data_IF_816506413650
#
_entry.id   IF_816506413650
#
_cell.length_a   1.000
_cell.length_b   1.000
_cell.length_c   1.000
_cell.angle_alpha   90.00
_cell.angle_beta   90.00
_cell.angle_gamma   90.00
#
_symmetry.space_group_name_H-M   'P 1'
#
loop_
_entity.id
_entity.type
_entity.pdbx_description
1 polymer ?
#
# COMPACT_ATOMS: atom_id res chain seq x y z
N UNK A 1 -24.49 16.08 16.72
CA UNK A 1 -23.36 15.94 17.38
C UNK A 1 -22.84 14.64 17.07
N UNK A 2 -21.59 14.38 16.03
CA UNK A 2 -21.45 12.68 15.94
C UNK A 2 -19.93 12.98 17.18
N UNK A 3 -19.45 12.08 17.79
CA UNK A 3 -18.44 12.04 19.20
C UNK A 3 -17.35 12.11 18.19
N UNK A 4 -16.17 13.04 18.09
CA UNK A 4 -14.46 12.83 17.54
C UNK A 4 -14.52 11.28 17.69
N UNK A 5 -13.53 10.91 16.86
CA UNK A 5 -13.22 9.81 16.58
C UNK A 5 -11.93 9.56 17.41
N UNK A 6 -11.76 8.20 18.39
CA UNK A 6 -10.68 7.89 19.27
C UNK A 6 -9.45 8.07 18.08
N UNK A 7 -8.57 9.25 18.79
CA UNK A 7 -7.38 9.19 18.11
C UNK A 7 -6.54 8.12 18.50
N UNK A 8 -6.14 7.35 17.67
CA UNK A 8 -5.20 6.04 18.03
C UNK A 8 -4.04 6.38 19.13
N UNK A 9 -3.88 6.71 20.25
CA UNK A 9 -2.82 6.37 21.28
C UNK A 9 -1.61 5.64 20.31
N UNK A 10 -0.74 6.43 19.86
CA UNK A 10 0.59 5.94 18.79
C UNK A 10 1.62 6.29 20.17
N UNK A 11 1.61 5.13 21.23
CA UNK A 11 2.30 4.98 22.35
C UNK A 11 4.09 4.09 21.42
N UNK A 12 4.96 5.18 21.71
CA UNK A 12 6.33 4.92 21.20
C UNK A 12 6.10 4.58 19.50
N UNK A 13 6.81 5.42 18.56
CA UNK A 13 7.30 4.66 17.50
C UNK A 13 7.79 3.82 16.83
N UNK A 14 6.37 2.63 16.89
CA UNK A 14 6.52 1.58 16.15
C UNK A 14 7.20 1.01 15.04
N UNK A 15 8.65 0.73 14.81
CA UNK A 15 8.83 0.87 13.10
C UNK A 15 8.79 -0.36 12.73
N UNK A 16 9.29 -0.55 11.46
CA UNK A 16 9.41 -1.40 11.20
C UNK A 16 11.01 -2.10 10.82
N UNK A 17 10.69 -3.44 11.13
CA UNK A 17 12.22 -4.25 11.19
C UNK A 17 12.75 -4.00 9.80
N UNK A 18 14.01 -3.30 10.01
CA UNK A 18 14.57 -3.12 8.21
C UNK A 18 15.18 -4.37 7.13
N UNK A 19 15.38 -5.32 8.22
CA UNK A 19 15.77 -6.49 7.29
C UNK A 19 14.20 -6.97 6.56
N UNK A 20 13.16 -6.96 6.85
CA UNK A 20 11.83 -6.81 6.54
C UNK A 20 11.29 -6.56 5.01
N UNK A 21 12.01 -4.85 6.02
CA UNK A 21 11.60 -3.80 4.86
C UNK A 21 12.51 -4.56 3.54
N UNK A 22 14.09 -4.68 3.65
CA UNK A 22 14.87 -5.07 2.36
C UNK A 22 14.43 -6.40 1.61
N UNK A 23 13.66 -7.55 2.21
CA UNK A 23 13.53 -8.57 1.79
C UNK A 23 11.74 -8.29 1.17
N UNK A 24 10.84 -7.09 1.46
CA UNK A 24 9.79 -6.66 0.82
C UNK A 24 10.04 -6.22 -0.69
N UNK A 25 11.30 -5.07 -0.56
CA UNK A 25 11.86 -3.97 -1.57
C UNK A 25 12.40 -5.22 -2.81
N UNK A 26 13.24 -5.93 -1.79
CA UNK A 26 13.75 -7.26 -3.16
C UNK A 26 12.93 -7.88 -4.24
N UNK A 27 11.36 -8.62 -3.41
CA UNK A 27 10.71 -8.99 -4.25
C UNK A 27 9.70 -8.62 -4.71
N UNK A 28 9.53 -6.87 -4.01
CA UNK A 28 8.85 -6.49 -5.49
C UNK A 28 9.50 -5.72 -6.64
N UNK A 29 10.69 -5.53 -6.37
CA UNK A 29 11.83 -4.97 -7.73
C UNK A 29 11.89 -6.71 -8.55
N UNK A 30 11.87 -7.73 -8.30
CA UNK A 30 11.85 -8.77 -8.61
C UNK A 30 10.95 -8.87 -9.25
N UNK A 31 9.66 -8.82 -8.60
CA UNK A 31 8.12 -8.64 -9.81
C UNK A 31 7.78 -7.65 -10.35
N UNK A 32 8.40 -6.80 -10.26
CA UNK A 32 7.96 -5.38 -11.38
C UNK A 32 9.03 -5.62 -12.45
N UNK A 33 10.19 -6.42 -12.61
CA UNK A 33 11.11 -6.57 -13.34
C UNK A 33 10.28 -7.67 -13.96
N UNK A 34 10.07 -8.90 -13.15
CA UNK A 34 9.20 -10.04 -14.72
C UNK A 34 7.38 -9.46 -14.91
N UNK A 35 7.23 -8.56 -13.96
CA UNK A 35 6.04 -8.79 -14.40
C UNK A 35 5.62 -7.03 -14.87
N UNK A 36 4.49 -6.84 -15.40
CA UNK A 36 3.89 -5.46 -15.82
C UNK A 36 2.87 -4.69 -14.77
N UNK A 37 3.33 -5.26 -13.16
CA UNK A 37 2.49 -4.87 -12.04
C UNK A 37 2.59 -3.65 -11.69
N UNK A 38 1.08 -3.25 -11.37
CA UNK A 38 0.93 -1.26 -10.76
C UNK A 38 1.04 -1.60 -9.14
N UNK A 39 2.16 -1.04 -8.45
CA UNK A 39 1.85 -1.35 -7.21
C UNK A 39 0.90 0.01 -6.62
N UNK A 40 0.18 -0.74 -5.27
CA UNK A 40 -0.87 -0.15 -4.73
C UNK A 40 -0.61 0.00 -2.92
N UNK A 41 -1.20 0.05 -2.30
CA UNK A 41 -0.95 -0.58 -0.66
C UNK A 41 -0.03 0.50 -0.08
N UNK A 42 0.22 0.27 1.08
CA UNK A 42 1.00 0.67 2.15
C UNK A 42 2.89 1.25 0.88
N UNK A 43 2.66 -0.07 -0.08
CA UNK A 43 4.40 0.02 -0.77
C UNK A 43 4.63 1.27 -1.40
N UNK A 44 3.31 1.29 -2.36
CA UNK A 44 2.71 2.66 -3.18
C UNK A 44 3.40 3.97 -2.52
N UNK A 45 2.66 4.33 -1.44
CA UNK A 45 3.12 4.74 -0.69
C UNK A 45 3.93 5.01 -0.12
N UNK A 46 5.11 4.37 0.09
CA UNK A 46 6.74 3.93 0.79
C UNK A 46 7.51 4.37 -0.35
N UNK A 47 7.08 4.07 -1.83
CA UNK A 47 7.92 4.50 -3.12
C UNK A 47 7.79 6.06 -3.52
N UNK A 48 6.13 7.03 -3.38
CA UNK A 48 5.99 7.79 -3.61
C UNK A 48 6.51 8.81 -2.49
N UNK A 49 7.09 7.99 -1.41
CA UNK A 49 7.96 9.40 -0.19
C UNK A 49 9.36 9.46 -0.24
N UNK A 50 9.96 10.71 0.25
CA UNK A 50 10.94 10.57 -0.22
C UNK A 50 12.31 9.80 0.31
N UNK A 51 13.28 9.40 -0.10
CA UNK A 51 14.03 8.48 0.54
C UNK A 51 14.79 8.88 1.61
N UNK A 52 15.38 7.80 2.04
CA UNK A 52 16.04 7.96 3.83
C UNK A 52 14.83 8.92 4.88
N UNK A 53 13.34 8.77 4.48
CA UNK A 53 12.30 8.58 5.74
C UNK A 53 12.54 7.50 6.64
N UNK A 54 12.10 8.02 7.87
CA UNK A 54 11.93 6.69 8.84
C UNK A 54 10.44 5.75 8.98
N UNK A 55 10.67 4.36 8.79
CA UNK A 55 9.72 3.82 8.06
C UNK A 55 8.61 3.20 9.26
N UNK A 56 7.65 3.95 9.59
CA UNK A 56 7.10 3.75 10.68
C UNK A 56 5.38 2.94 10.92
N UNK A 57 4.90 1.91 11.14
CA UNK A 57 3.98 0.91 11.19
C UNK A 57 2.79 1.50 10.73
N UNK A 58 2.99 3.11 11.72
CA UNK A 58 1.94 4.08 11.23
C UNK A 58 1.34 4.98 10.24
N UNK A 59 2.75 4.78 9.11
CA UNK A 59 3.45 5.88 8.14
C UNK A 59 2.97 4.81 6.77
N UNK A 60 3.20 3.85 6.79
CA UNK A 60 3.05 3.15 5.65
C UNK A 60 2.62 1.95 6.22
N UNK A 61 1.62 0.88 5.64
CA UNK A 61 1.61 -0.37 6.11
C UNK A 61 2.15 -1.18 5.35
N UNK A 62 3.41 -2.19 5.48
CA UNK A 62 4.33 -3.12 5.06
C UNK A 62 3.64 -4.21 5.56
N UNK A 63 2.39 -5.13 5.79
CA UNK A 63 2.39 -6.51 5.66
C UNK A 63 1.90 -6.91 4.83
N UNK A 64 2.06 -6.19 3.58
CA UNK A 64 2.14 -7.46 2.03
C UNK A 64 2.10 -6.56 0.66
N UNK A 65 2.34 -7.00 -0.16
CA UNK A 65 2.75 -6.15 -1.65
C UNK A 65 1.06 -6.66 -2.22
N UNK A 66 0.35 -5.47 -2.06
CA UNK A 66 -1.09 -5.19 -3.30
C UNK A 66 -0.35 -4.45 -4.66
N UNK A 67 -0.69 -5.39 -5.30
CA UNK A 67 -0.57 -5.57 -6.86
C UNK A 67 -1.51 -5.51 -7.94
N UNK A 68 -1.36 -4.72 -8.55
CA UNK A 68 -2.64 -4.73 -9.96
C UNK A 68 -1.79 -5.10 -10.65
N UNK A 69 -2.72 -5.96 -11.82
CA UNK A 69 -2.24 -6.69 -13.05
C UNK A 69 -3.08 -6.72 -14.07
N UNK A 70 -3.24 -5.99 -15.37
CA UNK A 70 -3.93 -6.49 -16.12
C UNK A 70 -4.27 -7.83 -16.33
N UNK A 71 -5.72 -8.43 -16.37
CA UNK A 71 -5.91 -9.83 -16.74
C UNK A 71 -5.66 -10.67 -17.52
N UNK A 72 -5.05 -10.00 -19.24
CA UNK A 72 -4.27 -10.63 -20.05
C UNK A 72 -3.13 -11.36 -19.67
N UNK A 73 -2.44 -10.93 -18.58
CA UNK A 73 -1.19 -11.25 -18.20
C UNK A 73 -0.79 -12.56 -17.06
N UNK A 74 -2.39 -12.94 -16.79
CA UNK A 74 -2.96 -13.93 -15.35
C UNK A 74 -1.75 -14.95 -15.65
N UNK A 75 -1.91 -15.66 -16.40
CA UNK A 75 -1.06 -17.07 -16.74
C UNK A 75 0.46 -16.88 -16.29
N UNK A 76 0.98 -15.77 -17.32
CA UNK A 76 2.05 -15.21 -17.12
C UNK A 76 2.16 -15.00 -15.56
N UNK A 77 1.76 -14.26 -14.98
CA UNK A 77 2.04 -14.20 -13.27
C UNK A 77 1.99 -15.10 -12.87
N UNK A 78 0.77 -15.92 -12.84
CA UNK A 78 0.96 -17.57 -11.86
C UNK A 78 1.62 -18.29 -12.09
N UNK A 79 2.44 -18.05 -13.40
CA UNK A 79 3.59 -18.80 -13.68
C UNK A 79 5.08 -18.29 -13.01
N UNK A 80 4.89 -17.12 -13.08
CA UNK A 80 6.50 -16.58 -13.14
C UNK A 80 6.19 -16.17 -10.82
N UNK A 81 5.38 -15.94 -10.26
CA UNK A 81 5.15 -16.43 -9.09
C UNK A 81 5.61 -17.60 -8.47
N UNK A 82 5.05 -19.21 -9.29
CA UNK A 82 5.49 -19.89 -8.92
C UNK A 82 6.87 -20.33 -9.14
N UNK A 83 7.37 -19.73 -9.80
CA UNK A 83 9.09 -19.82 -10.41
C UNK A 83 9.58 -19.10 -9.49
N UNK A 84 9.34 -18.32 -9.27
CA UNK A 84 9.60 -17.40 -7.88
C UNK A 84 9.57 -17.96 -6.54
N UNK A 85 9.12 -19.16 -6.29
CA UNK A 85 8.80 -19.56 -5.22
C UNK A 85 7.62 -19.84 -4.15
N UNK A 86 6.87 -18.55 -4.95
CA UNK A 86 5.47 -18.30 -3.91
C UNK A 86 4.18 -19.73 -4.06
N UNK A 87 3.42 -19.60 -3.40
CA UNK A 87 2.50 -20.92 -3.07
C UNK A 87 1.20 -19.51 -3.13
N UNK A 88 -0.03 -20.06 -3.73
CA UNK A 88 -1.74 -19.77 -3.83
C UNK A 88 -1.56 -20.16 -2.32
N UNK A 89 -1.86 -19.06 -1.11
CA UNK A 89 -2.62 -19.22 -0.31
C UNK A 89 -4.07 -18.68 -0.08
N UNK A 90 -5.28 -19.78 0.18
CA UNK A 90 -6.60 -19.25 0.84
C UNK A 90 -6.99 -17.94 1.62
N UNK A 91 -7.41 -17.72 1.51
CA UNK A 91 -8.08 -16.48 1.70
C UNK A 91 -9.83 -16.83 1.97
N UNK A 92 -10.31 -15.49 2.87
CA UNK A 92 -11.74 -15.65 3.28
C UNK A 92 -12.83 -14.84 2.73
N UNK A 93 -11.99 -14.21 1.78
CA UNK A 93 -12.62 -14.05 0.34
C UNK A 93 -12.61 -14.98 -0.88
N UNK A 94 -11.98 -15.81 -0.45
CA UNK A 94 -11.78 -16.88 -1.44
C UNK A 94 -13.43 -17.40 -1.28
N UNK A 95 -14.09 -17.39 -0.65
CA UNK A 95 -15.11 -18.42 -0.04
C UNK A 95 -16.46 -17.33 -0.23
N UNK A 96 -16.37 -15.82 -0.33
CA UNK A 96 -17.27 -14.98 -1.35
C UNK A 96 -17.23 -14.92 -2.47
N UNK A 97 -16.53 -15.46 -3.24
CA UNK A 97 -16.71 -15.69 -4.62
C UNK A 97 -17.74 -16.83 -4.96
N UNK A 98 -17.45 -17.98 -4.04
CA UNK A 98 -18.57 -18.92 -4.07
C UNK A 98 -20.01 -18.74 -3.51
N UNK A 99 -20.59 -17.58 -3.18
CA UNK A 99 -21.67 -17.11 -2.55
C UNK A 99 -21.98 -15.58 -3.07
N UNK A 100 -23.10 -15.89 -4.50
CA UNK A 100 -23.10 -14.56 -4.80
C UNK A 100 -24.03 -13.47 -3.79
N UNK A 101 -23.33 -12.56 -3.42
CA UNK A 101 -24.56 -11.60 -3.01
C UNK A 101 -24.95 -10.45 -3.78
N UNK A 102 -25.86 -10.38 -3.95
CA UNK A 102 -26.83 -9.44 -5.28
C UNK A 102 -25.74 -8.10 -4.73
N UNK A 103 -24.57 -7.82 -6.23
CA UNK A 103 -24.58 -6.33 -6.04
C UNK A 103 -22.81 -6.41 -5.72
N UNK A 104 -22.10 -7.48 -5.11
CA UNK A 104 -20.58 -7.15 -5.04
C UNK A 104 -19.88 -8.25 -6.04
N UNK A 105 -19.61 -8.00 -7.15
CA UNK A 105 -18.58 -8.93 -7.85
C UNK A 105 -17.57 -8.85 -6.82
N UNK A 106 -16.89 -9.77 -6.92
CA UNK A 106 -15.65 -10.33 -6.05
C UNK A 106 -14.76 -10.20 -7.15
N UNK A 107 -13.73 -8.90 -6.91
CA UNK A 107 -12.67 -8.53 -7.64
C UNK A 107 -12.02 -9.66 -7.68
N UNK A 108 -11.49 -10.43 -9.15
CA UNK A 108 -10.25 -11.27 -9.19
C UNK A 108 -9.43 -11.32 -8.48
N UNK A 109 -9.76 -12.08 -7.42
CA UNK A 109 -8.10 -11.69 -6.36
C UNK A 109 -7.35 -13.25 -5.90
N UNK A 110 -6.34 -12.89 -5.80
CA UNK A 110 -5.37 -14.27 -5.10
C UNK A 110 -4.43 -14.03 -4.55
N UNK A 111 -4.20 -13.88 -3.25
CA UNK A 111 -2.96 -13.98 -2.69
C UNK A 111 -1.96 -15.35 -2.26
N UNK A 112 -0.87 -14.94 -2.50
CA UNK A 112 0.36 -15.64 -2.34
C UNK A 112 1.20 -15.59 -1.66
N UNK A 113 2.37 -16.16 -1.00
CA UNK A 113 2.68 -16.45 0.00
C UNK A 113 3.80 -17.01 -0.40
N UNK A 114 5.30 -16.49 0.51
CA UNK A 114 6.65 -17.07 0.48
C UNK A 114 7.70 -17.23 1.62
N UNK A 115 8.27 -17.53 1.93
CA UNK A 115 8.67 -17.33 3.30
C UNK A 115 10.35 -17.08 2.34
N UNK A 116 11.13 -16.00 2.61
CA UNK A 116 12.13 -15.70 2.49
C UNK A 116 13.32 -15.36 3.48
N UNK A 117 14.60 -16.04 3.08
CA UNK A 117 15.46 -16.27 4.31
C UNK A 117 16.48 -14.75 4.24
N UNK A 118 16.79 -14.13 5.35
CA UNK A 118 17.75 -12.62 5.04
C UNK A 118 18.40 -13.10 7.12
N UNK A 119 19.24 -12.68 6.69
CA UNK A 119 20.57 -12.65 8.06
C UNK A 119 19.49 -13.27 9.25
N UNK A 120 19.70 -14.99 8.74
CA UNK A 120 19.63 -16.05 9.68
C UNK A 120 17.69 -16.21 9.95
N UNK A 121 17.00 -15.27 9.46
CA UNK A 121 15.54 -15.11 9.68
C UNK A 121 14.95 -15.47 8.48
N UNK A 122 13.24 -15.75 9.14
CA UNK A 122 12.72 -16.28 7.61
C UNK A 122 11.79 -14.99 7.57
N UNK A 123 11.34 -14.38 6.71
CA UNK A 123 10.31 -13.20 6.58
C UNK A 123 8.94 -14.04 5.91
N UNK A 124 7.75 -13.98 6.31
CA UNK A 124 7.18 -14.35 5.02
C UNK A 124 6.37 -12.90 4.61
N UNK A 125 6.79 -13.38 3.10
CA UNK A 125 6.32 -12.00 2.07
C UNK A 125 4.65 -12.28 1.41
N UNK A 126 3.65 -11.28 1.37
CA UNK A 126 2.52 -11.58 1.27
C UNK A 126 2.65 -10.81 -0.12
N UNK A 127 1.78 -11.28 -1.36
CA UNK A 127 1.26 -10.88 -2.38
C UNK A 127 -0.36 -10.70 -2.44
N UNK A 128 -0.48 -9.81 -2.51
CA UNK A 128 -2.16 -9.71 -2.98
C UNK A 128 -2.61 -8.77 -3.95
N UNK A 129 -2.46 -10.18 -5.35
CA UNK A 129 -2.75 -9.94 -6.60
C UNK A 129 -4.07 -9.74 -7.47
N UNK A 130 -4.32 -8.46 -7.38
CA UNK A 130 -5.69 -8.20 -8.30
C UNK A 130 -5.67 -7.79 -9.42
N UNK A 131 -6.61 -8.71 -9.94
CA UNK A 131 -6.47 -9.11 -11.89
C UNK A 131 -7.69 -7.94 -12.05
N UNK A 132 -7.10 -6.66 -12.56
CA UNK A 132 -8.34 -5.63 -12.77
C UNK A 132 -7.17 -4.54 -13.65
N UNK A 133 -7.72 -4.18 -14.54
CA UNK A 133 -6.86 -2.57 -15.43
C UNK A 133 -7.22 -1.50 -14.07
N UNK A 134 -5.71 -0.70 -13.77
CA UNK A 134 -5.80 0.22 -12.88
C UNK A 134 -5.31 1.41 -13.42
N UNK A 135 -5.68 2.61 -12.93
CA UNK A 135 -4.52 4.01 -12.74
C UNK A 135 -3.19 3.93 -12.99
N UNK A 136 -2.11 4.41 -13.81
CA UNK A 136 -0.99 4.06 -13.34
C UNK A 136 -0.05 5.22 -13.24
N UNK A 137 0.57 5.66 -12.61
CA UNK A 137 1.62 6.60 -12.62
C UNK A 137 3.05 5.85 -12.26
N UNK A 138 3.84 6.52 -13.33
CA UNK A 138 5.58 6.09 -13.71
C UNK A 138 6.23 6.59 -12.58
N UNK A 139 6.95 5.99 -11.73
CA UNK A 139 7.98 7.04 -10.70
C UNK A 139 8.74 6.32 -10.61
N UNK A 140 10.62 6.65 -10.20
CA UNK A 140 11.37 6.60 -10.38
C UNK A 140 12.02 5.78 -8.96
N UNK A 141 11.73 4.57 -8.82
CA UNK A 141 12.26 3.15 -7.19
C UNK A 141 13.43 4.24 -6.94
N UNK A 142 13.65 3.48 -5.98
CA UNK A 142 15.43 4.05 -4.99
C UNK A 142 16.38 3.03 -5.54
N UNK A 143 15.97 1.92 -6.28
CA UNK A 143 17.10 1.28 -6.95
C UNK A 143 17.42 1.54 -8.37
N UNK A 144 17.21 2.59 -8.97
CA UNK A 144 17.41 3.40 -10.11
C UNK A 144 16.44 2.67 -11.45
N UNK A 145 15.44 2.45 -11.15
CA UNK A 145 14.66 1.96 -12.33
C UNK A 145 12.96 2.64 -12.25
N UNK A 146 12.52 2.40 -13.46
CA UNK A 146 11.40 3.18 -13.13
C UNK A 146 10.12 2.01 -12.70
N UNK A 147 9.35 2.42 -11.78
CA UNK A 147 7.96 1.82 -11.15
C UNK A 147 6.74 2.06 -11.72
N UNK A 148 5.82 1.61 -11.57
CA UNK A 148 4.14 1.63 -11.93
C UNK A 148 3.85 1.58 -10.72
N UNK A 149 3.05 3.27 -10.38
CA UNK A 149 2.22 3.20 -8.49
C UNK A 149 1.02 3.32 -9.24
N UNK A 150 -0.04 3.18 -8.62
CA UNK A 150 -1.39 3.58 -8.48
C UNK A 150 -1.42 4.94 -7.96
N UNK A 151 -1.68 6.03 -8.45
CA UNK A 151 -1.48 7.73 -8.44
C UNK A 151 -2.24 7.70 -7.12
N UNK A 152 -1.91 8.69 -6.66
CA UNK A 152 -2.83 9.30 -5.10
C UNK A 152 -3.61 8.91 -4.99
N UNK A 153 -4.90 10.16 -6.19
CA UNK A 153 -5.94 10.22 -6.01
C UNK A 153 -6.77 8.90 -6.11
N UNK A 154 -6.25 8.10 -7.10
CA UNK A 154 -6.61 7.03 -7.33
C UNK A 154 -6.28 5.75 -5.70
N UNK A 155 -5.62 6.15 -4.76
CA UNK A 155 -5.09 5.40 -4.40
C UNK A 155 -5.62 5.41 -2.86
N UNK A 156 -5.91 7.24 -2.81
CA UNK A 156 -6.96 6.95 -1.64
C UNK A 156 -8.28 6.70 -1.77
N UNK A 157 -8.83 6.67 -3.31
CA UNK A 157 -9.89 6.19 -3.21
C UNK A 157 -10.12 4.56 -2.69
N UNK A 158 -8.98 3.47 -3.39
CA UNK A 158 -8.78 2.55 -3.02
C UNK A 158 -8.67 2.45 -1.18
N UNK A 159 -8.22 3.61 -0.52
CA UNK A 159 -8.21 3.08 0.70
C UNK A 159 -9.49 3.16 1.86
N UNK A 160 -9.94 4.35 1.18
CA UNK A 160 -11.62 5.01 1.46
C UNK A 160 -12.63 4.12 1.43
N UNK A 161 -12.24 2.82 0.15
CA UNK A 161 -13.10 1.81 0.21
C UNK A 161 -12.92 0.44 0.97
N UNK A 162 -12.02 0.60 2.08
CA UNK A 162 -11.67 -0.48 3.22
C UNK A 162 -12.15 -0.07 4.12
N UNK A 163 -11.40 1.01 4.40
CA UNK A 163 -11.81 1.47 6.01
C UNK A 163 -11.30 3.19 6.14
N UNK A 164 -12.17 3.78 5.94
CA UNK A 164 -11.69 5.80 6.31
C UNK A 164 -11.25 6.45 7.56
N UNK A 165 -11.56 5.41 8.59
CA UNK A 165 -11.28 5.43 9.68
C UNK A 165 -9.57 4.97 10.48
N UNK A 166 -8.80 4.07 9.02
CA UNK A 166 -7.53 3.42 9.46
C UNK A 166 -6.62 3.97 8.35
N UNK A 167 -6.74 5.34 7.80
CA UNK A 167 -5.77 5.36 7.09
C UNK A 167 -4.54 6.11 7.19
N UNK A 168 -3.31 5.16 7.10
CA UNK A 168 -2.07 6.00 6.97
C UNK A 168 -1.89 7.29 6.99
N UNK A 169 -0.49 7.38 7.87
CA UNK A 169 -0.59 9.14 7.74
C UNK A 169 0.44 9.58 6.12
N UNK A 170 0.53 8.79 5.38
CA UNK A 170 0.95 9.25 4.06
C UNK A 170 -0.22 9.15 3.32
N UNK A 171 -1.69 8.67 3.45
CA UNK A 171 -2.54 9.06 2.84
C UNK A 171 -3.26 10.04 3.60
N UNK A 172 -3.32 10.16 4.67
CA UNK A 172 -3.54 11.77 5.20
C UNK A 172 -2.85 13.07 4.69
N UNK A 173 -1.62 12.83 4.71
CA UNK A 173 -0.66 14.05 3.84
C UNK A 173 -0.94 14.28 2.64
N UNK A 174 -1.29 12.73 1.91
CA UNK A 174 -1.29 13.09 0.46
C UNK A 174 -2.79 13.72 0.23
N UNK A 175 -4.12 13.00 0.86
CA UNK A 175 -5.07 14.12 0.73
C UNK A 175 -5.35 15.79 1.46
N UNK A 176 -4.40 16.10 2.27
CA UNK A 176 -4.22 18.00 2.29
C UNK A 176 -3.11 17.91 1.06
N UNK A 177 -2.26 17.06 0.95
CA UNK A 177 -1.53 17.77 -1.05
C UNK A 177 -2.25 18.36 -1.87
N UNK A 178 -3.25 17.43 -2.13
CA UNK A 178 -4.06 17.29 -2.75
C UNK A 178 -5.47 18.54 -3.08
N UNK A 179 -5.54 18.48 -1.93
CA UNK A 179 -6.62 19.56 -1.07
C UNK A 179 -6.42 20.91 -1.59
N UNK A 180 -4.83 20.78 -1.73
CA UNK A 180 -3.56 22.30 -1.34
C UNK A 180 -3.36 22.75 -3.26
N UNK A 181 -3.71 21.42 -4.07
CA UNK A 181 -3.05 21.08 -5.23
C UNK A 181 -1.87 21.00 -5.49
N UNK A 182 -0.98 20.49 -4.28
CA UNK A 182 0.16 19.88 -4.46
C UNK A 182 0.27 18.21 -5.06
N UNK A 183 1.30 18.02 -5.71
CA UNK A 183 1.49 16.66 -6.14
C UNK A 183 2.25 15.72 -4.80
N UNK A 184 1.49 14.83 -4.29
CA UNK A 184 1.96 14.11 -3.30
C UNK A 184 3.48 13.37 -3.62
N UNK A 185 3.62 12.92 -4.51
CA UNK A 185 4.87 12.13 -4.84
C UNK A 185 6.29 12.92 -4.70
N UNK A 186 7.13 12.72 -4.11
CA UNK A 186 8.39 13.40 -3.58
C UNK A 186 8.24 14.36 -3.00
N UNK A 187 6.92 15.57 -2.52
CA UNK A 187 7.08 15.93 -1.43
C UNK A 187 7.75 15.83 -0.72
N UNK A 188 8.20 16.52 0.62
CA UNK A 188 8.61 16.80 1.51
C UNK A 188 7.70 16.62 2.95
N UNK A 189 6.83 16.70 2.75
CA UNK A 189 5.78 16.84 3.67
C UNK A 189 5.37 15.20 3.70
N UNK A 190 5.54 13.81 2.77
CA UNK A 190 5.18 12.73 3.02
C UNK A 190 6.31 12.22 3.94
N UNK A 191 7.82 12.53 4.30
CA UNK A 191 8.64 12.33 4.98
C UNK A 191 9.00 12.91 6.12
N UNK A 192 7.62 13.96 6.50
CA UNK A 192 7.49 14.74 7.66
C UNK A 192 6.72 14.87 8.95
N UNK A 193 6.53 12.93 9.03
CA UNK A 193 5.59 12.05 10.23
C UNK A 193 5.73 12.71 11.48
N UNK A 194 6.39 13.27 11.91
CA UNK A 194 6.72 13.99 13.39
C UNK A 194 5.33 15.13 13.48
N UNK A 195 5.57 16.09 12.33
CA UNK A 195 4.38 17.11 12.07
C UNK A 195 3.23 16.45 12.47
N UNK A 196 2.88 15.36 12.20
CA UNK A 196 1.78 14.86 11.76
C UNK A 196 1.40 13.85 13.16
N UNK A 197 2.01 13.18 13.90
CA UNK A 197 2.13 12.68 15.45
C UNK A 197 1.69 13.66 16.33
N UNK A 198 1.35 15.11 16.21
CA UNK A 198 1.66 16.08 17.44
C UNK A 198 0.17 15.83 17.35
N UNK A 199 -0.82 16.00 18.77
CA UNK A 199 -2.08 15.77 18.96
C UNK A 199 -2.41 17.36 18.80
N UNK A 200 -1.92 18.09 18.99
CA UNK A 200 -2.32 19.72 19.16
C UNK A 200 -2.69 20.14 17.60
N UNK A 201 -2.54 19.49 16.56
CA UNK A 201 -2.46 19.61 15.44
C UNK A 201 -3.72 18.78 14.55
N UNK A 202 -4.31 17.50 15.79
CA UNK A 202 -4.89 16.63 15.29
C UNK A 202 -6.90 17.15 14.92
N UNK A 203 -6.77 17.93 16.07
CA UNK A 203 -7.79 18.77 15.95
C UNK A 203 -7.80 19.84 15.36
N UNK A 204 -7.11 20.62 14.76
CA UNK A 204 -6.26 22.19 14.07
C UNK A 204 -6.79 21.89 12.82
N UNK A 205 -7.88 21.34 12.01
CA UNK A 205 -8.08 21.78 10.61
C UNK A 205 -9.77 21.88 11.20
N UNK A 206 -10.31 22.94 10.30
CA UNK A 206 -11.89 23.31 10.60
C UNK A 206 -12.48 21.78 9.45
N UNK A 207 -13.58 21.18 10.01
CA UNK A 207 -14.82 20.37 9.02
C UNK A 207 -14.86 21.35 7.54
N UNK A 208 -14.11 21.39 6.44
CA UNK A 208 -14.60 22.04 5.86
C UNK A 208 -16.21 21.46 5.64
N UNK A 209 -16.99 22.45 5.71
CA UNK A 209 -18.84 22.48 6.29
C UNK A 209 -18.35 22.26 4.48
N UNK A 210 -19.38 20.96 4.07
CA UNK A 210 -20.05 20.82 2.82
C UNK A 210 -21.33 21.75 2.77
N UNK A 211 -21.07 23.00 1.78
CA UNK A 211 -22.23 23.80 1.06
C UNK A 211 -23.01 22.72 -0.08
#
# INVERSE_FOLDING_TARGET
MSAPLPIPHYVEPDRWDASRLAVFEQELRDLSEALPVVVSGGWAWHLMTPAGHVEYRHAHDHRDLDLFLDPRFRDDAMNTLRRMGYIQSWTRFDSSALTPSVGSSPRPFSRHVKDALRDDRYYKVTVDLFLEPIAVREIQAPWGRSIRVVPPARLLELADSQSPAAACLSARIARDLLARGLDPVGHPEMAGFAAWLDPTRLHARPVLELA
#
